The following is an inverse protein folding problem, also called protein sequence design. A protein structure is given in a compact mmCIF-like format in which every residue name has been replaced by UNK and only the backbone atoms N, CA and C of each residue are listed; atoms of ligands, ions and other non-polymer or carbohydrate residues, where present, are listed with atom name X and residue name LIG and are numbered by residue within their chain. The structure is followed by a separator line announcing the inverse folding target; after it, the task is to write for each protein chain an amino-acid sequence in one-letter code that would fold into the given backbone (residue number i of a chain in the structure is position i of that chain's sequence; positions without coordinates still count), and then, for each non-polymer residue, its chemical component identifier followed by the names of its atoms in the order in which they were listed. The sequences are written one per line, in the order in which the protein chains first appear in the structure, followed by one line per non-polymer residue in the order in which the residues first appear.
data_IF_384388232017
#
_entry.id   IF_384388232017
#
_cell.length_a   1.000
_cell.length_b   1.000
_cell.length_c   1.000
_cell.angle_alpha   90.00
_cell.angle_beta   90.00
_cell.angle_gamma   90.00
#
_symmetry.space_group_name_H-M   'P 1'
#
loop_
_entity.id
_entity.type
_entity.pdbx_description
1 polymer ?
#
# COMPACT_ATOMS: atom_id res chain seq x y z
N UNK A 1 1.83 9.67 -14.85
CA UNK A 1 2.10 8.32 -13.91
C UNK A 1 0.53 8.78 -13.10
N UNK A 2 -0.54 7.25 -12.90
CA UNK A 2 -1.37 7.89 -12.10
C UNK A 2 -1.45 8.49 -10.95
N UNK A 3 -2.21 9.75 -10.79
CA UNK A 3 -2.60 10.19 -9.93
C UNK A 3 -2.70 9.19 -8.10
N UNK A 4 -3.72 7.93 -8.17
CA UNK A 4 -4.17 7.05 -7.32
C UNK A 4 -2.71 6.64 -7.31
N UNK A 5 -2.18 5.62 -7.66
CA UNK A 5 -0.75 4.85 -7.68
C UNK A 5 -0.04 5.91 -6.48
N UNK A 6 -0.03 6.90 -7.05
CA UNK A 6 1.23 7.57 -6.03
C UNK A 6 0.36 8.02 -4.69
N UNK A 7 -0.82 8.59 -4.85
CA UNK A 7 -1.49 8.59 -3.50
C UNK A 7 -1.54 7.48 -2.78
N UNK A 8 -1.88 6.24 -3.15
CA UNK A 8 -1.25 4.82 -2.47
C UNK A 8 0.06 5.18 -1.65
N UNK A 9 0.47 4.95 -2.68
CA UNK A 9 2.15 5.19 -2.19
C UNK A 9 2.40 5.62 -0.91
N UNK A 10 2.09 6.94 -1.10
CA UNK A 10 2.22 7.73 -0.07
C UNK A 10 1.43 7.47 1.28
N UNK A 11 0.50 6.96 0.98
CA UNK A 11 -0.35 6.51 2.20
C UNK A 11 0.40 5.06 2.66
N UNK A 12 0.91 4.70 1.82
CA UNK A 12 1.34 3.57 2.19
C UNK A 12 3.09 3.72 3.28
N UNK A 13 3.89 4.92 2.87
CA UNK A 13 4.80 5.41 3.52
C UNK A 13 4.57 5.93 4.98
N UNK A 14 3.49 6.14 4.79
CA UNK A 14 2.91 7.37 6.13
C UNK A 14 2.42 6.21 6.85
N UNK A 15 1.61 5.28 6.47
CA UNK A 15 1.76 4.15 7.40
C UNK A 15 3.01 3.12 8.18
N UNK A 16 3.85 3.30 7.29
CA UNK A 16 4.93 2.73 7.75
C UNK A 16 6.15 3.76 8.51
N UNK A 17 6.08 5.11 8.03
CA UNK A 17 6.44 6.11 9.34
C UNK A 17 5.87 5.88 10.45
N UNK A 18 4.85 5.38 10.89
CA UNK A 18 3.87 5.66 12.00
C UNK A 18 3.50 4.41 12.53
N UNK A 19 4.30 3.24 11.90
CA UNK A 19 3.91 1.85 12.25
C UNK A 19 4.04 1.26 13.28
N UNK A 20 4.85 1.98 14.64
CA UNK A 20 5.02 1.47 16.07
C UNK A 20 3.37 2.48 16.61
N UNK A 21 2.86 3.13 16.08
CA UNK A 21 0.95 3.49 16.31
C UNK A 21 -0.04 2.93 15.25
N UNK A 22 -0.11 1.85 16.33
CA UNK A 22 -0.94 0.78 15.86
C UNK A 22 -2.30 1.60 14.90
N UNK A 23 -2.93 2.74 16.04
CA UNK A 23 -4.12 2.90 15.38
C UNK A 23 -3.98 3.87 14.16
N UNK A 24 -2.61 4.93 14.33
CA UNK A 24 -2.58 5.67 12.96
C UNK A 24 -1.85 5.01 11.92
N UNK A 25 -1.23 3.94 12.28
CA UNK A 25 -0.87 3.46 11.03
C UNK A 25 -2.03 2.84 10.16
N UNK A 26 -2.88 2.26 10.98
CA UNK A 26 -3.97 1.45 10.42
C UNK A 26 -5.15 2.46 9.88
N UNK A 27 -5.19 3.58 10.40
CA UNK A 27 -5.86 4.64 9.60
C UNK A 27 -5.37 5.02 8.24
N UNK A 28 -4.30 5.22 8.31
CA UNK A 28 -3.28 5.35 6.82
C UNK A 28 -3.40 4.10 5.92
N UNK A 29 -3.40 2.93 5.92
CA UNK A 29 -3.15 1.67 5.76
C UNK A 29 -5.01 1.69 5.00
N UNK A 30 -5.99 2.01 5.93
CA UNK A 30 -7.62 2.05 5.33
C UNK A 30 -7.85 3.17 4.29
N UNK A 31 -6.72 4.43 4.13
CA UNK A 31 -7.15 5.21 3.14
C UNK A 31 -6.40 4.83 1.67
N UNK A 32 -4.73 4.17 2.24
CA UNK A 32 -3.92 3.55 0.73
C UNK A 32 -5.72 2.69 0.20
N UNK A 33 -6.29 1.72 0.85
CA UNK A 33 -6.72 1.00 0.33
C UNK A 33 -8.32 1.55 -0.16
N UNK A 34 -8.95 2.79 0.18
CA UNK A 34 -9.92 3.96 -0.64
C UNK A 34 -9.51 3.83 -1.47
N UNK A 35 -8.02 4.47 -1.87
CA UNK A 35 -7.72 5.39 -3.14
C UNK A 35 -7.63 4.46 -4.00
N UNK A 36 -7.12 2.86 -3.54
CA UNK A 36 -6.94 1.83 -4.92
C UNK A 36 -8.56 1.51 -5.02
N UNK A 37 -9.68 1.81 -3.94
CA UNK A 37 -11.31 1.68 -5.05
C UNK A 37 -11.16 2.21 -6.26
N UNK A 38 -10.53 3.61 -6.07
CA UNK A 38 -10.58 4.72 -7.11
C UNK A 38 -9.60 4.29 -8.10
N UNK A 39 -8.41 3.83 -7.88
CA UNK A 39 -7.44 3.25 -8.90
C UNK A 39 -8.34 2.05 -9.74
N UNK A 40 -9.06 1.22 -8.93
CA UNK A 40 -9.56 0.04 -9.96
C UNK A 40 -10.75 0.60 -10.90
N UNK A 41 -11.61 1.38 -10.44
CA UNK A 41 -12.65 2.18 -11.33
C UNK A 41 -11.95 2.82 -12.69
N UNK A 42 -10.93 3.27 -12.48
CA UNK A 42 -10.10 4.24 -12.83
C UNK A 42 -9.28 3.26 -14.01
N UNK A 43 -9.34 2.22 -13.77
CA UNK A 43 -8.73 0.80 -14.76
C UNK A 43 -9.49 0.18 -15.24
N UNK A 44 -11.17 0.31 -14.80
CA UNK A 44 -11.85 -0.32 -15.69
C UNK A 44 -12.61 0.22 -16.90
N UNK A 45 -12.35 1.65 -16.56
CA UNK A 45 -12.48 2.53 -18.11
C UNK A 45 -11.53 2.55 -19.11
N UNK A 46 -10.38 2.19 -18.37
CA UNK A 46 -8.94 1.94 -19.17
C UNK A 46 -7.86 1.34 -18.89
N UNK A 47 -7.94 -0.44 -18.96
CA UNK A 47 -7.80 -1.30 -18.63
C UNK A 47 -5.87 -1.36 -18.98
N UNK A 48 -5.14 -1.52 -18.26
CA UNK A 48 -3.38 -1.43 -18.38
C UNK A 48 -2.80 -2.70 -17.02
N UNK A 49 -2.03 -3.64 -17.90
CA UNK A 49 -1.54 -4.22 -16.92
C UNK A 49 -0.43 -4.03 -15.72
N UNK A 50 0.04 -2.73 -15.89
CA UNK A 50 0.75 -2.03 -14.76
C UNK A 50 0.05 -1.81 -13.76
N UNK A 51 -1.06 -1.22 -13.98
CA UNK A 51 -2.28 -0.54 -12.80
C UNK A 51 -2.56 -2.48 -12.04
N UNK A 52 -3.15 -3.53 -12.65
CA UNK A 52 -3.40 -4.54 -12.23
C UNK A 52 -2.12 -4.91 -11.26
N UNK A 53 -1.20 -5.10 -12.10
CA UNK A 53 0.19 -5.22 -10.97
C UNK A 53 0.46 -4.70 -9.65
N UNK A 54 0.34 -3.22 -10.01
CA UNK A 54 0.62 -2.67 -8.85
C UNK A 54 -0.69 -2.81 -7.81
N UNK A 55 -1.86 -2.90 -8.37
CA UNK A 55 -2.90 -3.41 -7.52
C UNK A 55 -2.96 -4.39 -6.44
N UNK A 56 -2.55 -5.57 -7.08
CA UNK A 56 -1.98 -6.89 -6.20
C UNK A 56 -0.74 -6.62 -5.97
N UNK A 57 0.37 -5.92 -6.08
CA UNK A 57 1.27 -5.92 -5.23
C UNK A 57 0.85 -4.88 -3.65
N UNK A 58 0.25 -3.83 -4.22
CA UNK A 58 -0.07 -3.33 -2.73
C UNK A 58 -1.40 -3.67 -1.83
N UNK A 59 -2.50 -4.99 -2.84
CA UNK A 59 -3.14 -5.64 -1.59
C UNK A 59 -2.41 -6.79 -1.00
N UNK A 60 -1.45 -7.60 -1.11
CA UNK A 60 -0.10 -7.97 -0.47
C UNK A 60 0.24 -7.31 0.38
N UNK A 61 1.33 -6.90 0.07
CA UNK A 61 1.40 -5.32 1.30
C UNK A 61 1.13 -4.84 2.11
N UNK A 62 -0.24 -4.68 1.90
CA UNK A 62 -1.18 -4.24 2.94
C UNK A 62 -1.68 -5.20 3.86
N UNK A 63 -1.87 -6.47 3.24
CA UNK A 63 -2.13 -7.48 4.41
C UNK A 63 -1.21 -8.13 4.92
N UNK A 64 0.64 -7.96 4.78
CA UNK A 64 1.20 -8.13 5.25
C UNK A 64 1.19 -7.13 6.42
N UNK A 65 1.25 -6.05 6.34
CA UNK A 65 1.43 -4.81 6.83
C UNK A 65 0.45 -5.08 8.34
N UNK A 66 -0.37 -4.99 7.77
CA UNK A 66 -1.68 -5.78 8.76
C UNK A 66 -1.19 -7.39 9.62
N UNK A 67 -0.64 -8.19 9.10
CA UNK A 67 -0.04 -8.92 9.71
C UNK A 67 0.77 -8.29 10.59
N UNK A 68 2.09 -7.86 10.42
CA UNK A 68 3.28 -7.32 11.31
C UNK A 68 2.44 -5.81 12.39
N UNK A 69 1.46 -5.50 11.77
CA UNK A 69 0.46 -4.35 12.94
C UNK A 69 -0.24 -5.44 14.47
N UNK A 70 -0.92 -6.28 13.49
CA UNK A 70 -1.29 -6.81 15.37
C UNK A 70 -0.54 -7.86 15.55
N UNK A 71 0.33 -8.16 15.15
CA UNK A 71 1.00 -9.17 16.02
C UNK A 71 1.73 -8.65 17.07
N UNK A 72 1.92 -9.23 18.17
CA UNK A 72 2.49 -9.09 19.51
C UNK A 72 3.83 -8.86 19.26
N UNK A 73 4.66 -9.43 19.17
CA UNK A 73 6.05 -9.74 18.63
C UNK A 73 6.05 -9.46 16.67
N UNK A 74 6.19 -8.20 16.39
CA UNK A 74 6.51 -7.88 15.08
C UNK A 74 7.90 -8.65 14.62
N UNK A 75 7.31 -9.58 13.55
CA UNK A 75 8.49 -10.45 13.05
C UNK A 75 9.78 -9.87 12.44
N UNK A 76 9.04 -8.97 11.55
CA UNK A 76 10.26 -8.08 10.87
C UNK A 76 9.38 -6.53 10.28
N UNK A 77 9.39 -5.82 10.34
CA UNK A 77 8.61 -4.75 9.20
C UNK A 77 9.60 -4.35 8.35
N UNK A 78 10.75 -4.82 8.42
CA UNK A 78 11.37 -4.54 6.71
C UNK A 78 11.37 -5.63 6.02
N UNK A 79 10.41 -6.64 5.90
CA UNK A 79 9.77 -7.35 4.50
C UNK A 79 8.33 -6.36 3.78
N UNK A 80 7.81 -5.57 4.83
CA UNK A 80 7.30 -4.35 4.23
C UNK A 80 7.54 -3.17 3.82
N UNK A 81 8.85 -3.03 4.05
CA UNK A 81 9.84 -1.69 3.50
C UNK A 81 10.26 -2.63 2.35
N UNK A 82 10.28 -3.41 1.49
CA UNK A 82 10.32 -3.69 0.72
C UNK A 82 9.51 -4.34 -0.17
N UNK A 83 8.82 -4.35 -0.12
CA UNK A 83 7.50 -4.40 -0.81
C UNK A 83 6.77 -2.82 -1.17
N UNK A 84 7.14 -2.05 -0.44
CA UNK A 84 6.89 -0.55 -0.39
C UNK A 84 7.74 -0.25 -1.31
N UNK A 85 9.02 -0.46 -1.31
CA UNK A 85 10.08 -0.28 -2.34
C UNK A 85 9.88 -0.82 -3.51
N UNK A 86 9.20 -1.61 -4.26
CA UNK A 86 9.26 -2.82 -5.10
C UNK A 86 7.91 -1.97 -5.62
N UNK A 87 6.92 -1.15 -4.72
CA UNK A 87 5.39 -0.23 -5.60
C UNK A 87 6.07 0.91 -5.98
N UNK A 88 6.99 1.40 -5.06
CA UNK A 88 7.56 2.68 -5.61
C UNK A 88 8.34 2.40 -7.31
N UNK A 89 8.85 1.47 -7.70
CA UNK A 89 9.30 1.40 -8.83
C UNK A 89 8.22 1.42 -10.03
N UNK A 90 6.84 1.55 -9.41
CA UNK A 90 5.98 1.86 -10.68
C UNK A 90 5.56 3.25 -10.64
N UNK A 91 6.33 4.01 -9.73
CA UNK A 91 6.21 5.30 -9.72
C UNK A 91 7.69 6.32 -10.32
N UNK A 92 8.61 5.00 -10.72
CA UNK A 92 9.93 5.82 -11.54
C UNK A 92 9.91 6.76 -12.73
#
# INVERSE_FOLDING_TARGET
MNYWMNTIINRLETAYQTRFDMKASLVFLNDAYQNSIELIKAVDENPTNECEEFLNLFMSTRDLFIRQLVDRYPSNYHDVEVQIQKLKAYSA
#
